data_IF_561250417934
#
_entry.id   IF_561250417934
#
_cell.length_a   1.000
_cell.length_b   1.000
_cell.length_c   1.000
_cell.angle_alpha   90.00
_cell.angle_beta   90.00
_cell.angle_gamma   90.00
#
_symmetry.space_group_name_H-M   'P 1'
#
loop_
_entity.id
_entity.type
_entity.pdbx_description
1 polymer ?
#
# COMPACT_ATOMS: atom_id res chain seq x y z
N UNK A 1 -67.17 22.51 -41.09
CA UNK A 1 -65.68 23.02 -40.71
C UNK A 1 -65.29 21.87 -40.70
N UNK A 2 -64.46 21.31 -41.31
CA UNK A 2 -63.50 19.90 -40.78
C UNK A 2 -62.25 21.01 -39.69
N UNK A 3 -61.92 20.56 -38.75
CA UNK A 3 -60.85 19.16 -38.77
C UNK A 3 -60.87 18.96 -37.17
N UNK A 4 -60.39 17.92 -36.29
CA UNK A 4 -59.28 16.90 -36.58
C UNK A 4 -58.79 16.99 -35.37
N UNK A 5 -58.40 15.55 -34.51
CA UNK A 5 -58.10 15.40 -33.61
C UNK A 5 -56.23 15.77 -33.49
N UNK A 6 -56.02 16.37 -32.01
CA UNK A 6 -54.62 16.22 -31.82
C UNK A 6 -54.25 16.12 -30.05
N UNK A 7 -54.54 14.27 -30.33
CA UNK A 7 -53.03 14.04 -29.05
C UNK A 7 -52.79 14.62 -27.36
N UNK A 8 -53.04 14.14 -26.78
CA UNK A 8 -51.93 14.59 -25.47
C UNK A 8 -50.99 14.56 -25.47
N UNK A 9 -50.08 15.77 -25.41
CA UNK A 9 -48.74 15.44 -25.42
C UNK A 9 -48.76 15.60 -23.84
N UNK A 10 -48.46 13.80 -23.72
CA UNK A 10 -47.17 13.51 -22.09
C UNK A 10 -45.72 14.60 -22.24
N UNK A 11 -45.68 15.41 -21.24
CA UNK A 11 -44.25 16.23 -21.08
C UNK A 11 -43.64 14.69 -20.81
N UNK A 12 -42.43 14.52 -22.15
CA UNK A 12 -41.49 14.10 -22.00
C UNK A 12 -40.15 14.51 -21.54
N UNK A 13 -39.72 14.17 -20.47
CA UNK A 13 -38.59 14.56 -20.12
C UNK A 13 -37.84 14.25 -20.77
N UNK A 14 -36.92 14.94 -21.29
CA UNK A 14 -35.29 15.09 -21.88
C UNK A 14 -34.80 13.92 -21.30
N UNK A 15 -34.79 12.80 -22.23
CA UNK A 15 -33.25 11.86 -21.88
C UNK A 15 -32.07 12.54 -21.65
N UNK A 16 -31.50 12.41 -20.73
CA UNK A 16 -30.06 12.99 -20.49
C UNK A 16 -28.85 12.31 -21.73
N UNK A 17 -28.64 13.03 -22.34
CA UNK A 17 -27.27 12.28 -23.44
C UNK A 17 -26.65 11.42 -22.57
N UNK A 18 -26.24 10.46 -23.59
CA UNK A 18 -25.35 9.20 -23.07
C UNK A 18 -24.41 9.95 -22.66
N UNK A 19 -23.71 9.70 -21.44
CA UNK A 19 -23.08 10.14 -20.98
C UNK A 19 -21.43 9.94 -21.97
N UNK A 20 -21.01 10.94 -22.88
CA UNK A 20 -20.01 10.90 -23.70
C UNK A 20 -19.41 10.18 -22.82
N UNK A 21 -18.47 9.17 -23.43
CA UNK A 21 -17.25 8.42 -23.17
C UNK A 21 -16.03 9.28 -23.27
N UNK A 22 -16.40 9.89 -21.97
CA UNK A 22 -15.08 11.22 -21.67
C UNK A 22 -13.71 10.14 -21.77
N UNK A 23 -13.13 10.36 -22.91
CA UNK A 23 -11.63 9.85 -22.53
C UNK A 23 -11.01 10.37 -21.45
N UNK A 24 -11.33 10.21 -20.38
CA UNK A 24 -10.35 10.07 -19.19
C UNK A 24 -9.09 9.39 -18.86
N UNK A 25 -8.62 9.32 -19.91
CA UNK A 25 -7.14 8.66 -19.98
C UNK A 25 -5.98 9.88 -19.46
N UNK A 26 -6.42 10.90 -19.34
CA UNK A 26 -5.39 12.19 -18.86
C UNK A 26 -5.21 12.44 -17.68
N UNK A 27 -6.56 12.82 -16.80
CA UNK A 27 -5.98 12.84 -15.29
C UNK A 27 -6.31 11.93 -14.43
N UNK A 28 -5.47 10.96 -14.67
CA UNK A 28 -5.04 9.45 -13.68
C UNK A 28 -3.64 9.99 -13.34
N UNK A 29 -3.32 11.20 -13.12
CA UNK A 29 -1.69 11.47 -12.51
C UNK A 29 -1.88 10.39 -11.46
N UNK A 30 -1.01 9.43 -11.40
CA UNK A 30 -0.32 9.28 -10.85
C UNK A 30 1.15 10.19 -10.65
N UNK A 31 1.62 10.73 -9.37
CA UNK A 31 2.48 11.71 -9.09
C UNK A 31 3.44 11.16 -9.96
N UNK A 32 3.89 11.13 -11.12
CA UNK A 32 6.08 11.04 -11.26
C UNK A 32 6.70 9.82 -9.88
N UNK A 33 6.72 8.68 -10.27
CA UNK A 33 7.24 8.05 -9.24
C UNK A 33 8.49 8.61 -8.22
N UNK A 34 9.19 9.60 -8.42
CA UNK A 34 9.70 10.38 -7.80
C UNK A 34 9.28 11.29 -6.89
N UNK A 35 7.88 11.59 -6.78
CA UNK A 35 6.99 12.84 -6.71
C UNK A 35 5.84 11.85 -5.12
N UNK A 36 5.92 10.10 -5.02
CA UNK A 36 5.70 9.24 -4.31
C UNK A 36 5.58 9.57 -3.03
N UNK A 37 7.14 9.77 -2.55
CA UNK A 37 7.42 9.99 -1.40
C UNK A 37 7.62 11.08 -0.72
N UNK A 38 7.45 11.75 0.13
CA UNK A 38 7.89 12.74 0.87
C UNK A 38 9.51 12.74 0.76
N UNK A 39 9.78 13.94 0.32
CA UNK A 39 11.18 14.38 0.73
C UNK A 39 11.86 14.09 1.96
N UNK A 40 11.25 14.31 2.79
CA UNK A 40 11.95 13.84 4.39
C UNK A 40 12.20 12.17 3.94
N UNK A 41 12.02 11.30 3.41
CA UNK A 41 11.77 9.95 3.08
C UNK A 41 12.60 9.53 2.38
N UNK A 42 12.75 10.31 1.72
CA UNK A 42 14.17 10.22 0.41
C UNK A 42 15.62 10.84 0.89
N UNK A 43 15.25 11.94 1.45
CA UNK A 43 16.23 12.46 2.57
C UNK A 43 17.26 11.47 3.33
N UNK A 44 15.73 10.95 4.24
CA UNK A 44 16.13 10.09 5.40
C UNK A 44 16.92 8.57 4.80
N UNK A 45 16.22 7.74 3.34
CA UNK A 45 17.16 6.70 2.85
C UNK A 45 18.38 7.21 2.05
N UNK A 46 18.72 8.06 1.56
CA UNK A 46 20.21 8.57 1.31
C UNK A 46 20.95 9.14 1.98
N UNK A 47 20.68 9.23 3.32
CA UNK A 47 21.23 9.81 5.07
C UNK A 47 22.06 8.01 5.20
N UNK A 48 20.61 7.16 5.11
CA UNK A 48 21.30 5.73 5.62
C UNK A 48 22.16 5.24 4.60
N UNK A 49 22.04 5.50 3.23
CA UNK A 49 22.90 5.11 2.37
C UNK A 49 24.53 5.44 2.42
N UNK A 50 24.45 6.72 2.95
CA UNK A 50 25.64 7.76 2.77
C UNK A 50 25.98 6.84 4.40
N UNK A 51 25.70 6.71 5.13
CA UNK A 51 25.96 6.05 6.53
C UNK A 51 27.15 4.54 6.20
N UNK A 52 25.98 3.41 5.46
CA UNK A 52 26.16 2.46 4.86
C UNK A 52 27.57 2.64 4.05
N UNK A 53 27.59 3.57 3.21
CA UNK A 53 29.15 3.50 1.99
C UNK A 53 29.83 4.00 2.98
N UNK A 54 29.75 4.53 4.20
CA UNK A 54 31.00 5.18 4.85
C UNK A 54 31.62 6.50 4.39
N UNK A 55 30.06 7.70 4.40
CA UNK A 55 30.91 8.95 3.86
C UNK A 55 29.89 9.52 4.70
N UNK A 56 29.30 9.03 5.47
CA UNK A 56 28.72 9.83 6.94
C UNK A 56 28.23 9.50 8.35
N UNK A 57 28.57 9.86 9.73
CA UNK A 57 28.32 9.45 11.05
C UNK A 57 27.21 8.83 10.79
N UNK A 58 27.28 8.30 12.25
CA UNK A 58 25.98 7.71 12.46
C UNK A 58 25.12 8.43 13.91
N UNK A 59 25.05 9.82 13.67
CA UNK A 59 24.94 11.19 14.13
C UNK A 59 23.32 11.11 13.81
N UNK A 60 22.95 10.87 12.18
CA UNK A 60 21.72 11.26 12.40
C UNK A 60 20.88 9.45 12.29
N UNK A 61 21.23 8.70 12.44
CA UNK A 61 20.61 7.71 12.58
C UNK A 61 20.00 7.32 14.35
N UNK A 62 20.95 8.19 14.87
CA UNK A 62 21.27 8.50 16.20
C UNK A 62 19.63 9.17 16.54
N UNK A 63 20.19 10.22 16.00
CA UNK A 63 19.09 11.55 16.14
C UNK A 63 17.62 11.23 15.79
N UNK A 64 17.34 9.94 14.55
CA UNK A 64 15.93 9.59 14.47
C UNK A 64 15.46 8.51 14.92
N UNK A 65 16.46 7.61 15.27
CA UNK A 65 15.72 6.52 15.82
C UNK A 65 16.12 6.30 17.45
N UNK A 66 16.71 7.39 17.64
CA UNK A 66 17.21 7.41 19.42
C UNK A 66 17.53 6.39 19.95
N UNK A 67 16.89 5.73 21.23
CA UNK A 67 17.44 4.57 21.98
C UNK A 67 17.81 3.20 21.16
N UNK A 68 16.95 2.63 19.86
CA UNK A 68 16.57 1.71 19.00
C UNK A 68 18.10 1.18 18.55
N UNK A 69 18.97 2.20 18.90
CA UNK A 69 20.37 1.75 18.03
C UNK A 69 21.70 1.81 18.61
N UNK A 70 22.48 1.14 19.45
CA UNK A 70 23.62 1.66 19.82
C UNK A 70 24.22 2.05 19.03
N UNK A 71 24.90 3.31 18.94
CA UNK A 71 25.64 4.34 17.89
C UNK A 71 26.99 3.64 17.82
N UNK A 72 27.64 3.28 19.18
CA UNK A 72 29.23 2.78 19.22
C UNK A 72 29.10 1.61 18.30
N UNK A 73 28.34 0.24 18.69
CA UNK A 73 27.96 -1.00 17.90
C UNK A 73 27.32 -0.46 16.70
N UNK A 74 27.03 0.18 16.12
CA UNK A 74 26.75 0.66 14.90
C UNK A 74 27.93 0.99 14.13
N UNK A 75 28.47 2.03 14.40
CA UNK A 75 29.56 2.30 13.96
C UNK A 75 30.56 1.34 13.52
N UNK A 76 31.05 0.32 14.80
CA UNK A 76 31.60 -0.59 14.55
C UNK A 76 31.53 -1.81 13.46
N UNK A 77 30.15 -2.44 13.61
CA UNK A 77 29.70 -2.70 12.84
C UNK A 77 30.03 -2.20 11.24
N UNK A 78 29.87 -1.05 10.89
CA UNK A 78 29.75 -0.45 9.60
C UNK A 78 31.35 -0.33 9.05
N UNK A 79 32.56 -0.24 9.96
CA UNK A 79 33.92 -0.46 9.72
C UNK A 79 33.95 -1.99 9.34
N UNK A 80 33.11 -2.49 10.15
CA UNK A 80 33.71 -4.17 9.50
C UNK A 80 33.32 -4.64 8.73
N UNK A 81 31.87 -3.86 8.00
CA UNK A 81 31.41 -4.61 7.24
C UNK A 81 31.95 -4.06 6.06
N UNK A 82 32.79 -2.80 5.88
CA UNK A 82 33.91 -1.97 5.01
C UNK A 82 34.78 -2.84 4.99
N UNK A 83 35.81 -3.38 5.86
CA UNK A 83 37.19 -4.24 6.25
C UNK A 83 36.51 -5.47 5.21
N UNK A 84 34.90 -6.05 5.86
CA UNK A 84 35.13 -7.72 4.99
C UNK A 84 34.56 -7.44 3.41
N UNK A 85 33.97 -6.43 3.08
CA UNK A 85 33.82 -6.22 1.84
C UNK A 85 35.57 -5.97 0.87
N UNK A 86 36.11 -5.42 1.45
CA UNK A 86 38.02 -5.13 1.25
C UNK A 86 38.38 -6.45 1.56
N UNK A 87 37.83 -7.42 2.30
CA UNK A 87 38.51 -8.66 2.11
C UNK A 87 38.09 -9.60 1.14
N UNK A 88 37.37 -9.51 0.49
CA UNK A 88 36.21 -10.08 -0.24
C UNK A 88 36.73 -9.94 -1.45
N UNK A 89 37.41 -8.94 -2.05
CA UNK A 89 38.06 -8.43 -3.28
C UNK A 89 36.62 -7.41 -3.83
N UNK A 90 35.74 -7.68 -3.20
CA UNK A 90 34.24 -7.17 -3.45
C UNK A 90 34.25 -5.46 -4.15
N UNK A 91 33.52 -5.04 -4.65
CA UNK A 91 33.25 -3.30 -5.53
C UNK A 91 32.59 -2.61 -4.01
N UNK A 92 33.84 -1.55 -3.81
CA UNK A 92 32.99 -1.08 -2.58
C UNK A 92 31.69 -0.28 -2.80
N UNK A 93 31.39 -0.92 -1.39
CA UNK A 93 30.22 -0.36 -1.02
C UNK A 93 29.72 1.09 -0.90
N UNK A 94 29.31 1.78 -2.69
CA UNK A 94 28.73 2.46 -2.90
C UNK A 94 27.08 3.24 -2.79
N UNK A 95 26.62 2.10 -2.94
CA UNK A 95 24.63 1.98 -3.03
C UNK A 95 24.83 0.75 -1.86
N UNK A 96 23.01 1.33 -1.18
CA UNK A 96 22.11 -0.06 -0.71
C UNK A 96 22.26 -1.41 -1.19
N UNK A 97 22.19 -1.24 -2.61
CA UNK A 97 21.93 -2.58 -3.62
C UNK A 97 23.21 -3.44 -3.22
N UNK A 98 24.82 -2.91 -3.17
CA UNK A 98 25.44 -3.82 -2.68
C UNK A 98 25.39 -4.26 -1.62
N UNK A 99 24.95 -2.99 -0.40
CA UNK A 99 25.12 -4.41 0.67
C UNK A 99 23.75 -4.96 0.52
N UNK A 100 22.99 -4.93 0.21
CA UNK A 100 22.03 -5.77 0.26
C UNK A 100 22.56 -7.08 -0.27
N UNK A 101 23.42 -7.56 -1.65
CA UNK A 101 24.05 -8.13 -2.41
C UNK A 101 24.80 -8.74 -1.60
N UNK A 102 25.41 -8.43 -0.65
CA UNK A 102 26.05 -9.04 0.61
C UNK A 102 25.67 -9.62 1.66
N UNK A 103 24.38 -9.20 1.99
CA UNK A 103 23.65 -10.03 2.61
C UNK A 103 22.33 -11.67 1.96
N UNK A 104 23.29 -11.56 0.65
CA UNK A 104 22.28 -12.54 0.47
C UNK A 104 23.06 -13.93 0.32
N UNK A 105 22.40 -14.84 0.36
CA UNK A 105 22.84 -16.18 0.37
C UNK A 105 23.41 -16.95 1.55
N UNK A 106 23.71 -18.15 1.60
CA UNK A 106 24.34 -18.69 3.19
C UNK A 106 25.51 -18.03 3.70
N UNK A 107 26.18 -16.80 2.79
CA UNK A 107 27.30 -16.27 3.42
C UNK A 107 26.98 -14.91 3.90
N UNK A 108 26.11 -14.46 3.44
CA UNK A 108 25.05 -13.99 3.78
C UNK A 108 24.26 -13.73 5.50
N UNK A 109 23.90 -15.11 5.78
CA UNK A 109 23.13 -14.81 7.04
C UNK A 109 24.41 -15.41 7.70
N UNK A 110 25.66 -15.87 7.82
CA UNK A 110 26.45 -15.31 8.91
C UNK A 110 26.72 -14.13 9.08
N UNK A 111 26.96 -13.23 7.84
CA UNK A 111 26.97 -11.69 8.07
C UNK A 111 25.98 -11.14 8.59
N UNK A 112 24.54 -11.87 9.03
CA UNK A 112 23.53 -11.33 9.67
C UNK A 112 23.45 -11.55 10.93
N UNK A 113 24.17 -12.34 11.38
CA UNK A 113 24.52 -12.84 12.61
C UNK A 113 25.59 -12.09 13.44
N UNK A 114 26.55 -11.84 12.65
CA UNK A 114 27.90 -11.18 12.98
C UNK A 114 27.59 -9.68 13.03
N UNK A 115 26.86 -8.91 12.34
CA UNK A 115 26.39 -7.76 12.61
C UNK A 115 25.27 -7.38 12.53
N UNK A 116 24.23 -7.47 14.03
CA UNK A 116 22.98 -7.50 14.07
C UNK A 116 22.69 -5.93 13.71
N UNK A 117 22.77 -4.96 14.14
CA UNK A 117 22.61 -3.56 13.79
C UNK A 117 22.55 -3.16 12.62
N UNK A 118 23.25 -3.83 12.09
CA UNK A 118 23.66 -3.18 10.22
C UNK A 118 22.43 -4.14 9.92
N UNK A 119 22.21 -5.14 9.91
CA UNK A 119 20.88 -5.88 9.16
C UNK A 119 19.48 -5.55 9.69
N UNK A 120 19.44 -5.00 10.83
CA UNK A 120 18.41 -4.29 11.10
C UNK A 120 17.77 -3.02 10.43
N UNK A 121 19.14 -2.76 10.18
CA UNK A 121 19.27 -1.32 9.77
C UNK A 121 18.72 -1.25 7.98
N UNK A 122 19.09 -2.00 7.42
CA UNK A 122 18.83 -2.66 6.02
C UNK A 122 17.77 -2.91 6.13
N UNK A 123 17.02 -3.76 7.29
CA UNK A 123 15.83 -4.51 7.17
C UNK A 123 14.80 -2.95 6.94
N UNK A 124 15.21 -1.98 7.96
CA UNK A 124 14.68 -0.69 7.99
C UNK A 124 14.18 0.03 6.55
N UNK A 125 15.26 0.33 6.00
CA UNK A 125 15.49 1.17 4.85
C UNK A 125 14.61 0.21 3.73
N UNK A 126 14.65 -1.28 3.42
CA UNK A 126 14.20 -1.82 2.53
C UNK A 126 12.45 -1.86 3.10
N UNK A 127 12.25 -1.58 4.33
CA UNK A 127 10.55 -1.99 4.16
C UNK A 127 10.15 -0.30 4.07
N UNK A 128 10.98 0.65 4.38
CA UNK A 128 10.14 2.19 4.04
C UNK A 128 9.47 2.22 2.62
N UNK A 129 10.57 1.98 1.10
CA UNK A 129 9.59 2.38 0.23
C UNK A 129 8.71 1.67 0.04
N UNK A 130 8.45 -0.28 0.65
CA UNK A 130 7.85 -1.31 0.34
C UNK A 130 6.31 -0.82 1.41
N UNK A 131 6.00 0.05 2.41
CA UNK A 131 5.09 0.69 3.16
C UNK A 131 4.66 1.68 2.72
N UNK A 132 4.96 2.68 1.61
CA UNK A 132 4.91 3.63 1.42
C UNK A 132 3.70 2.93 -0.26
N UNK A 133 4.47 1.93 -0.95
CA UNK A 133 3.50 1.48 -2.06
C UNK A 133 2.16 0.87 -1.59
N UNK A 134 2.43 0.09 -0.37
CA UNK A 134 1.22 -0.74 0.01
C UNK A 134 -0.03 0.64 0.92
N UNK A 135 0.42 1.37 1.34
CA UNK A 135 -0.61 2.47 1.76
C UNK A 135 -0.75 3.45 0.50
N UNK A 136 -0.16 3.44 -0.36
CA UNK A 136 -0.85 4.57 -1.55
C UNK A 136 -1.70 3.64 -2.49
N UNK A 137 -1.33 2.28 -2.56
CA UNK A 137 -2.08 1.12 -3.16
C UNK A 137 -3.54 1.10 -2.29
N UNK A 138 -3.74 0.96 -0.97
CA UNK A 138 -4.60 1.40 0.10
C UNK A 138 -5.83 2.69 -0.03
N UNK A 139 -5.06 3.95 -0.43
CA UNK A 139 -5.60 5.12 -0.36
C UNK A 139 -5.97 5.22 -1.75
N UNK A 140 -5.43 4.47 -2.78
CA UNK A 140 -5.91 4.69 -4.39
C UNK A 140 -7.41 3.67 -4.01
N UNK A 141 -7.37 2.68 -3.76
CA UNK A 141 -8.67 1.56 -3.33
C UNK A 141 -9.89 2.27 -2.96
N UNK A 142 -9.72 3.15 -1.49
CA UNK A 142 -10.10 3.87 -0.99
C UNK A 142 -11.01 4.88 -1.84
N UNK A 143 -10.19 5.45 -2.69
CA UNK A 143 -10.90 6.70 -3.56
C UNK A 143 -11.79 6.21 -4.52
N UNK A 144 -11.30 5.18 -5.06
CA UNK A 144 -11.93 3.99 -5.78
C UNK A 144 -13.82 3.78 -5.63
N UNK A 145 -13.59 3.09 -4.00
CA UNK A 145 -14.88 2.63 -3.63
C UNK A 145 -15.68 3.98 -3.36
N UNK A 146 -15.03 5.06 -2.47
CA UNK A 146 -15.80 6.74 -2.32
C UNK A 146 -16.14 6.94 -4.18
N UNK A 147 -15.71 7.01 -4.78
CA UNK A 147 -16.50 7.45 -5.87
C UNK A 147 -17.01 6.69 -6.69
N UNK A 148 -17.16 5.10 -6.82
CA UNK A 148 -18.08 4.22 -7.55
C UNK A 148 -19.20 4.68 -6.43
N UNK A 149 -19.20 4.82 -5.16
CA UNK A 149 -20.54 4.52 -4.34
C UNK A 149 -20.93 5.92 -4.09
N UNK A 150 -20.73 6.92 -4.40
CA UNK A 150 -21.25 7.91 -4.67
C UNK A 150 -21.21 8.86 -3.05
N UNK A 151 -20.55 8.57 -2.68
CA UNK A 151 -20.34 9.17 -0.99
C UNK A 151 -21.45 9.51 0.08
N UNK A 152 -22.10 9.01 0.43
CA UNK A 152 -23.62 9.32 1.56
C UNK A 152 -22.87 8.21 2.58
N UNK A 153 -21.99 7.49 2.11
CA UNK A 153 -22.01 5.91 3.53
C UNK A 153 -21.20 6.54 4.19
N UNK A 154 -21.62 5.65 5.79
CA UNK A 154 -20.61 6.27 7.16
C UNK A 154 -19.53 5.40 6.96
N UNK A 155 -18.34 6.23 8.01
CA UNK A 155 -17.41 5.30 7.60
C UNK A 155 -17.40 4.05 8.14
N UNK A 156 -18.22 3.48 8.89
CA UNK A 156 -18.06 1.82 9.37
C UNK A 156 -18.44 0.76 8.05
N UNK A 157 -19.19 1.47 7.31
CA UNK A 157 -19.77 0.74 6.28
C UNK A 157 -18.33 0.69 5.00
N UNK A 158 -18.27 2.01 4.89
CA UNK A 158 -16.86 2.28 4.49
C UNK A 158 -15.59 1.43 4.51
N UNK A 159 -15.38 1.41 5.87
CA UNK A 159 -13.84 0.50 5.91
C UNK A 159 -13.93 -0.95 5.83
N UNK A 160 -15.13 -1.80 6.02
CA UNK A 160 -15.78 -2.93 5.78
C UNK A 160 -15.44 -3.69 4.18
N UNK A 161 -16.18 -2.00 3.24
CA UNK A 161 -16.22 -2.48 1.58
C UNK A 161 -14.82 -2.26 1.46
N UNK A 162 -13.89 -1.29 1.93
CA UNK A 162 -12.08 -1.19 1.52
C UNK A 162 -11.82 -2.04 1.82
N UNK A 163 -11.91 -2.92 2.95
CA UNK A 163 -11.35 -4.38 3.06
C UNK A 163 -11.64 -5.36 2.41
N UNK A 164 -13.05 -5.54 2.08
CA UNK A 164 -13.22 -6.20 1.13
C UNK A 164 -12.85 -5.96 -0.89
N UNK A 165 -12.66 -5.49 -0.58
CA UNK A 165 -12.66 -4.59 -1.80
C UNK A 165 -10.34 -4.51 -2.01
N UNK A 166 -9.70 -4.50 -1.37
CA UNK A 166 -8.43 -4.42 -0.89
C UNK A 166 -7.95 -5.58 -1.28
N UNK A 167 -8.96 -6.85 -0.26
CA UNK A 167 -8.71 -8.24 -0.71
C UNK A 167 -9.72 -8.42 -1.74
N UNK A 168 -10.16 -8.25 -2.64
CA UNK A 168 -10.83 -9.16 -3.44
C UNK A 168 -10.64 -10.88 -4.05
N UNK A 169 -9.32 -11.05 -3.92
CA UNK A 169 -8.83 -12.56 -4.57
C UNK A 169 -9.14 -13.32 -3.04
N UNK A 170 -9.29 -13.02 -2.01
CA UNK A 170 -9.62 -13.52 -0.70
C UNK A 170 -10.98 -13.01 -1.01
N UNK A 171 -11.93 -12.62 -0.80
CA UNK A 171 -12.98 -11.97 -0.87
C UNK A 171 -14.19 -12.91 -1.74
N UNK A 172 -13.22 -13.49 -3.15
CA UNK A 172 -13.96 -14.33 -3.67
C UNK A 172 -14.06 -15.24 -3.73
N UNK A 173 -13.30 -15.84 -2.35
CA UNK A 173 -13.19 -17.34 -1.97
C UNK A 173 -14.03 -17.80 -1.22
N UNK A 174 -14.58 -16.79 -0.41
CA UNK A 174 -15.57 -16.79 0.49
C UNK A 174 -16.64 -16.94 -0.04
N UNK A 175 -16.99 -18.51 1.26
CA UNK A 175 -18.53 -18.41 0.48
C UNK A 175 -20.02 -18.01 1.63
N UNK A 176 -20.27 -17.45 0.23
CA UNK A 176 -21.54 -16.39 0.65
C UNK A 176 -22.86 -17.14 1.25
N UNK A 177 -22.67 -18.34 0.70
CA UNK A 177 -24.03 -19.36 1.30
C UNK A 177 -23.82 -19.54 2.71
N UNK A 178 -22.89 -19.50 3.65
CA UNK A 178 -22.16 -19.73 4.64
C UNK A 178 -22.78 -18.33 5.40
N UNK A 179 -22.25 -17.66 4.79
CA UNK A 179 -22.76 -15.90 5.54
C UNK A 179 -23.79 -15.80 5.59
N UNK A 180 -24.43 -15.82 4.34
CA UNK A 180 -26.03 -15.98 4.26
C UNK A 180 -26.97 -16.51 5.52
N UNK A 181 -26.36 -17.46 5.63
CA UNK A 181 -27.17 -18.43 6.54
C UNK A 181 -26.72 -17.83 8.22
N UNK A 182 -25.32 -17.64 8.23
CA UNK A 182 -25.20 -16.88 9.90
C UNK A 182 -26.05 -15.74 9.75
N UNK A 183 -26.35 -14.64 8.95
CA UNK A 183 -26.91 -13.65 8.72
C UNK A 183 -28.31 -13.62 8.76
N UNK A 184 -28.75 -14.94 8.32
CA UNK A 184 -30.51 -15.11 8.69
C UNK A 184 -30.39 -15.60 10.00
N UNK A 185 -30.20 -17.01 10.55
CA UNK A 185 -29.32 -16.99 11.43
C UNK A 185 -29.76 -16.27 12.74
N UNK A 186 -29.48 -14.89 12.80
CA UNK A 186 -29.08 -13.63 13.84
C UNK A 186 -30.26 -13.29 14.19
N UNK A 187 -31.39 -13.13 13.33
CA UNK A 187 -32.29 -12.35 13.51
C UNK A 187 -33.57 -13.57 13.38
N UNK A 188 -34.42 -13.66 14.11
CA UNK A 188 -35.92 -14.29 14.56
C UNK A 188 -36.36 -13.92 13.11
N UNK A 189 -36.46 -12.33 12.61
CA UNK A 189 -38.16 -11.66 11.77
C UNK A 189 -36.95 -12.45 10.32
N UNK A 190 -35.51 -11.73 10.26
CA UNK A 190 -34.76 -12.35 9.10
C UNK A 190 -35.23 -13.83 8.39
N UNK A 191 -35.39 -14.70 9.66
CA UNK A 191 -35.39 -16.14 9.37
C UNK A 191 -36.91 -16.53 8.96
N UNK A 192 -37.87 -15.66 9.21
CA UNK A 192 -39.28 -15.73 8.74
C UNK A 192 -39.37 -15.19 7.46
N UNK A 193 -38.65 -14.35 7.22
CA UNK A 193 -38.57 -13.49 5.47
C UNK A 193 -37.62 -14.52 4.96
N UNK A 194 -36.41 -14.45 4.81
CA UNK A 194 -35.74 -15.77 4.13
C UNK A 194 -35.83 -17.13 4.00
N UNK A 195 -36.23 -17.81 4.60
CA UNK A 195 -36.82 -19.23 4.84
C UNK A 195 -38.09 -19.84 3.91
N UNK A 196 -39.13 -18.30 3.86
CA UNK A 196 -40.71 -18.74 3.40
C UNK A 196 -40.22 -18.76 2.12
N UNK A 197 -39.06 -19.16 1.49
CA UNK A 197 -38.77 -18.52 -0.08
C UNK A 197 -38.46 -20.12 -0.68
N UNK A 198 -38.24 -21.10 -0.11
CA UNK A 198 -38.16 -22.10 -0.39
C UNK A 198 -38.94 -23.68 -0.61
N UNK A 199 -40.26 -23.11 -0.61
CA UNK A 199 -41.29 -24.12 -0.79
C UNK A 199 -41.90 -24.07 -2.41
#
# INVERSE_FOLDING_TARGET
MEVGWTKTERRVKPRRPPRQVRRETSLHGGRPLDDRYPADTWQHIINIEQFLAGKADATYVSQFYGSDFQTERLKLHRDMLLDIATQRNEPPVRTLEDVVQMFRGEKGEYLRGLLPEIAMLVKIALTVPVTSCTSERSFSCLRRVKTYLGSTMGQTRLNHVAVLHGHKELSRKINLYLIADGFIGRSAVRKNTFLSLNE
#
